data_IF_834160848880
#
_entry.id   IF_834160848880
#
_cell.length_a   1.000
_cell.length_b   1.000
_cell.length_c   1.000
_cell.angle_alpha   90.00
_cell.angle_beta   90.00
_cell.angle_gamma   90.00
#
_symmetry.space_group_name_H-M   'P 1'
#
loop_
_entity.id
_entity.type
_entity.pdbx_description
1 polymer ?
#
# COMPACT_ATOMS: atom_id res chain seq x y z
N UNK A 1 9.81 12.67 -3.15
CA UNK A 1 9.02 13.39 -1.98
C UNK A 1 8.12 12.52 -1.72
N UNK A 2 7.14 12.12 -0.61
CA UNK A 2 6.03 11.37 -0.17
C UNK A 2 4.64 12.61 -0.19
N UNK A 3 4.04 11.82 -1.39
CA UNK A 3 2.14 12.19 -1.23
C UNK A 3 1.93 11.11 -0.15
N UNK A 4 1.36 12.02 0.73
CA UNK A 4 0.18 11.16 1.79
C UNK A 4 -1.28 11.12 0.69
N UNK A 5 -1.53 9.85 0.72
CA UNK A 5 -3.20 10.15 0.77
C UNK A 5 -3.74 9.40 1.65
N UNK A 6 -4.54 10.80 2.49
CA UNK A 6 -4.87 10.06 3.54
C UNK A 6 -6.90 10.28 2.72
N UNK A 7 -7.27 8.40 3.40
CA UNK A 7 -8.41 7.76 2.68
C UNK A 7 -10.02 8.98 2.98
N UNK A 8 -9.53 10.52 3.27
CA UNK A 8 -10.06 10.96 4.37
C UNK A 8 -12.27 10.98 3.93
N UNK A 9 -12.43 10.46 2.40
CA UNK A 9 -13.45 10.91 1.63
C UNK A 9 -14.15 10.07 0.77
N UNK A 10 -13.54 9.00 0.44
CA UNK A 10 -14.21 7.91 -0.46
C UNK A 10 -15.26 7.24 0.02
N UNK A 11 -15.59 7.87 1.72
CA UNK A 11 -16.50 6.80 2.05
C UNK A 11 -17.27 7.92 3.01
N UNK A 12 -18.04 8.76 2.87
CA UNK A 12 -19.39 9.62 3.59
C UNK A 12 -19.89 10.48 2.89
N UNK A 13 -21.40 10.81 3.31
CA UNK A 13 -22.06 11.85 4.23
C UNK A 13 -23.14 11.62 5.64
N UNK A 14 -22.65 12.10 6.85
CA UNK A 14 -22.83 12.01 8.20
C UNK A 14 -24.60 11.92 8.46
N UNK A 15 -24.81 10.98 9.76
CA UNK A 15 -25.31 11.43 10.58
C UNK A 15 -25.62 10.35 11.73
N UNK A 16 -25.29 10.05 12.84
CA UNK A 16 -25.57 9.69 14.14
C UNK A 16 -25.05 8.12 14.39
N UNK A 17 -24.61 7.40 15.33
CA UNK A 17 -24.08 6.32 16.15
C UNK A 17 -25.28 5.26 16.05
N UNK A 18 -24.37 4.13 16.26
CA UNK A 18 -24.24 3.25 17.40
C UNK A 18 -22.93 2.06 16.98
N UNK A 19 -22.11 1.32 17.58
CA UNK A 19 -21.18 0.64 17.44
C UNK A 19 -21.70 -0.73 17.54
N UNK A 20 -21.17 -1.93 16.84
CA UNK A 20 -21.03 -3.57 17.29
C UNK A 20 -20.47 -3.67 16.13
N UNK A 21 -19.29 -4.73 17.50
CA UNK A 21 -17.57 -5.84 16.77
C UNK A 21 -18.81 -6.74 16.63
N UNK A 22 -18.05 -6.99 14.63
CA UNK A 22 -17.85 -8.72 15.07
C UNK A 22 -16.39 -9.21 14.01
N UNK A 23 -15.98 -10.27 15.45
CA UNK A 23 -14.70 -10.90 14.95
C UNK A 23 -14.71 -12.18 14.15
N UNK A 24 -14.47 -12.39 12.98
CA UNK A 24 -14.51 -13.51 12.07
C UNK A 24 -12.53 -14.16 12.48
N UNK A 25 -13.21 -15.44 12.64
CA UNK A 25 -11.42 -16.15 12.92
C UNK A 25 -10.49 -16.72 11.75
N UNK A 26 -9.41 -17.01 12.28
CA UNK A 26 -8.40 -17.31 10.91
C UNK A 26 -8.93 -18.50 10.12
N UNK A 27 -8.33 -19.10 8.95
CA UNK A 27 -8.48 -20.36 8.19
C UNK A 27 -7.20 -20.85 7.90
N UNK A 28 -6.58 -22.46 8.25
CA UNK A 28 -5.77 -22.30 8.40
C UNK A 28 -5.07 -23.06 6.38
N UNK A 29 -4.14 -22.68 5.76
CA UNK A 29 -3.89 -23.55 5.00
C UNK A 29 -2.41 -24.00 5.24
N UNK A 30 -2.51 -25.42 5.08
CA UNK A 30 -1.16 -26.06 5.46
C UNK A 30 -0.58 -26.54 3.95
N UNK A 31 0.16 -26.83 3.51
CA UNK A 31 1.45 -27.18 2.58
C UNK A 31 2.30 -27.92 3.00
N UNK A 32 2.38 -29.13 2.12
CA UNK A 32 2.71 -30.38 2.32
C UNK A 32 4.04 -30.32 1.83
N UNK A 33 5.09 -30.58 2.30
CA UNK A 33 6.26 -30.48 1.43
C UNK A 33 6.90 -32.04 0.84
N UNK A 34 7.41 -31.85 -0.49
CA UNK A 34 8.05 -33.16 -1.20
C UNK A 34 9.23 -32.60 -1.78
N UNK A 35 10.27 -33.12 -1.38
CA UNK A 35 11.56 -32.67 -1.44
C UNK A 35 12.13 -33.62 -3.10
N UNK A 36 12.96 -33.19 -3.75
CA UNK A 36 13.51 -34.09 -4.65
C UNK A 36 15.03 -32.72 -5.05
N UNK A 37 15.91 -33.11 -5.07
CA UNK A 37 17.39 -32.18 -5.26
C UNK A 37 18.01 -32.77 -6.65
N UNK A 38 18.03 -32.03 -7.42
CA UNK A 38 19.14 -31.66 -8.46
C UNK A 38 19.43 -30.42 -9.05
N UNK A 39 21.05 -30.37 -8.67
CA UNK A 39 21.78 -29.31 -9.20
C UNK A 39 22.34 -29.42 -10.91
N UNK A 40 21.91 -28.07 -11.09
CA UNK A 40 23.07 -27.76 -12.46
C UNK A 40 23.02 -26.11 -12.68
N UNK A 41 24.40 -25.87 -12.24
CA UNK A 41 24.40 -24.66 -12.49
C UNK A 41 24.19 -23.55 -14.19
N UNK A 42 23.62 -22.85 -13.83
CA UNK A 42 23.74 -22.04 -14.91
C UNK A 42 24.04 -20.33 -14.52
N UNK A 43 25.25 -19.66 -14.66
CA UNK A 43 25.25 -18.35 -14.58
C UNK A 43 24.13 -17.43 -14.81
N UNK A 44 23.47 -16.73 -13.98
CA UNK A 44 22.64 -15.94 -13.70
C UNK A 44 23.52 -14.47 -14.09
N UNK A 45 23.23 -13.99 -15.11
CA UNK A 45 23.53 -12.68 -15.27
C UNK A 45 22.45 -11.60 -15.00
N UNK A 46 22.68 -10.93 -13.97
CA UNK A 46 21.63 -9.98 -13.19
C UNK A 46 21.10 -9.45 -14.18
N UNK A 47 19.78 -8.80 -14.24
CA UNK A 47 19.45 -7.73 -15.45
C UNK A 47 20.16 -6.34 -14.86
N UNK A 48 20.54 -5.53 -15.52
CA UNK A 48 20.92 -4.50 -15.67
C UNK A 48 19.48 -3.35 -15.61
N UNK A 49 19.18 -3.33 -14.08
CA UNK A 49 18.03 -2.35 -13.90
C UNK A 49 18.51 -0.81 -14.06
N UNK A 50 17.47 0.20 -14.44
CA UNK A 50 17.55 1.21 -14.88
C UNK A 50 18.28 2.16 -14.00
N UNK A 51 19.27 2.72 -14.27
CA UNK A 51 20.52 3.66 -13.46
C UNK A 51 20.22 4.69 -14.01
N UNK A 52 18.65 5.62 -13.49
CA UNK A 52 18.50 6.95 -13.63
C UNK A 52 17.75 7.42 -12.37
N UNK A 53 18.21 7.15 -11.58
CA UNK A 53 18.11 8.17 -10.44
C UNK A 53 19.19 9.46 -10.56
N UNK A 54 17.87 10.15 -10.66
CA UNK A 54 18.24 11.77 -11.24
C UNK A 54 19.28 12.37 -9.80
N UNK A 55 20.58 12.78 -9.94
CA UNK A 55 21.54 13.23 -9.02
C UNK A 55 20.91 14.73 -8.15
N UNK A 56 20.16 15.49 -8.96
CA UNK A 56 19.52 16.62 -7.78
C UNK A 56 18.98 16.08 -6.57
N UNK A 57 17.90 15.21 -7.33
CA UNK A 57 17.57 14.45 -6.40
C UNK A 57 17.80 14.11 -4.94
N UNK A 58 19.09 13.37 -5.17
CA UNK A 58 20.02 12.89 -4.15
C UNK A 58 20.76 13.84 -3.51
N UNK A 59 21.26 15.11 -3.93
CA UNK A 59 21.77 15.89 -3.31
C UNK A 59 20.53 16.71 -2.46
N UNK A 60 19.39 16.88 -2.31
CA UNK A 60 18.41 17.30 -1.66
C UNK A 60 18.28 16.84 -0.50
N UNK A 61 18.45 15.21 -0.45
CA UNK A 61 18.12 14.17 0.16
C UNK A 61 19.42 14.60 1.28
N UNK A 62 20.56 15.08 0.50
CA UNK A 62 21.34 14.71 1.62
C UNK A 62 21.75 16.02 2.13
N UNK A 63 21.40 16.97 1.83
CA UNK A 63 21.15 17.87 2.24
C UNK A 63 20.41 18.40 3.54
N UNK A 64 19.05 17.79 3.62
CA UNK A 64 18.25 17.49 4.85
C UNK A 64 18.93 16.57 6.06
N UNK A 65 19.67 15.96 5.39
CA UNK A 65 20.53 14.54 6.28
C UNK A 65 21.25 15.19 6.89
N UNK A 66 22.27 16.16 6.69
CA UNK A 66 23.46 16.75 7.17
C UNK A 66 23.17 17.29 8.55
N UNK A 67 21.80 18.07 8.46
CA UNK A 67 21.16 19.41 9.48
C UNK A 67 20.93 18.01 10.70
N UNK A 68 21.07 16.71 10.58
CA UNK A 68 20.56 15.80 12.03
C UNK A 68 21.66 15.18 11.85
N UNK A 69 23.08 15.81 12.83
CA UNK A 69 24.24 15.31 13.21
C UNK A 69 24.03 14.82 14.57
N UNK A 70 23.33 14.01 14.91
CA UNK A 70 23.97 12.56 16.04
C UNK A 70 23.25 11.00 15.59
N UNK A 71 23.80 9.86 15.73
CA UNK A 71 23.19 9.15 15.47
C UNK A 71 22.19 8.42 16.06
N UNK A 72 21.18 9.44 16.06
CA UNK A 72 19.93 8.87 16.64
C UNK A 72 19.20 7.61 17.02
N UNK A 73 19.64 6.79 15.64
CA UNK A 73 19.10 5.90 15.19
C UNK A 73 19.56 4.17 15.77
N UNK A 74 21.13 4.53 16.55
CA UNK A 74 21.37 3.52 17.53
C UNK A 74 20.53 2.63 18.66
N UNK A 75 20.16 1.86 18.99
CA UNK A 75 19.74 1.39 19.85
C UNK A 75 19.98 1.95 21.47
N UNK A 76 21.13 2.87 21.80
CA UNK A 76 21.11 3.04 23.03
C UNK A 76 20.54 4.88 23.27
N UNK A 77 20.06 5.32 21.83
CA UNK A 77 18.99 6.40 22.01
C UNK A 77 17.77 5.88 21.65
N UNK A 78 17.77 4.80 21.86
CA UNK A 78 15.94 4.03 21.60
C UNK A 78 16.13 2.74 21.76
N UNK A 79 15.31 2.96 23.17
CA UNK A 79 15.27 1.28 24.54
C UNK A 79 14.27 0.95 23.65
N UNK A 80 14.80 -0.47 23.63
CA UNK A 80 13.79 -1.39 23.11
C UNK A 80 13.94 -1.85 21.55
N UNK A 81 14.62 -1.44 20.60
CA UNK A 81 15.07 -1.66 19.45
C UNK A 81 16.10 -2.97 19.68
N UNK A 82 15.79 -3.78 18.85
CA UNK A 82 16.71 -4.74 18.50
C UNK A 82 17.47 -4.73 17.29
N UNK A 83 18.92 -4.63 17.35
CA UNK A 83 19.52 -4.09 16.19
C UNK A 83 20.04 -5.27 15.62
N UNK A 84 19.35 -6.86 16.31
CA UNK A 84 19.65 -7.91 15.44
C UNK A 84 18.45 -8.49 15.23
N UNK A 85 17.99 -8.47 13.88
CA UNK A 85 16.54 -9.18 13.61
C UNK A 85 16.80 -11.15 13.81
N UNK A 86 16.11 -11.34 14.35
CA UNK A 86 15.82 -13.27 14.52
C UNK A 86 15.97 -13.59 12.94
N UNK A 87 17.02 -15.02 13.07
CA UNK A 87 17.16 -15.67 12.15
C UNK A 87 15.87 -16.19 11.46
N UNK A 88 14.74 -16.27 12.24
CA UNK A 88 13.50 -17.27 12.26
C UNK A 88 12.39 -15.91 10.94
N UNK A 89 13.00 -14.89 11.19
CA UNK A 89 12.22 -13.46 10.64
C UNK A 89 13.14 -12.96 9.42
N UNK A 90 13.89 -13.38 9.24
CA UNK A 90 15.18 -12.79 7.91
C UNK A 90 14.32 -13.02 7.00
N UNK A 91 13.33 -14.04 6.60
CA UNK A 91 12.51 -13.39 5.30
C UNK A 91 11.62 -12.89 5.08
N UNK A 92 10.82 -12.12 6.25
CA UNK A 92 9.96 -11.77 6.20
C UNK A 92 9.47 -10.34 5.54
N UNK A 93 8.82 -9.82 4.98
CA UNK A 93 8.11 -8.39 4.48
C UNK A 93 7.04 -8.14 4.54
N UNK A 94 7.09 -6.89 4.52
CA UNK A 94 5.50 -6.23 4.46
C UNK A 94 4.98 -6.49 2.96
N UNK A 95 4.35 -7.49 3.22
CA UNK A 95 3.62 -7.17 1.91
C UNK A 95 2.26 -7.00 1.60
N UNK A 96 1.55 -6.45 2.20
CA UNK A 96 0.19 -5.79 2.09
C UNK A 96 -0.24 -4.66 3.48
N UNK A 97 -1.43 -4.01 2.54
CA UNK A 97 -1.76 -3.34 3.59
C UNK A 97 -3.36 -3.09 3.04
N UNK A 98 -3.99 -3.71 3.67
CA UNK A 98 -5.44 -3.71 3.68
C UNK A 98 -6.57 -2.41 3.90
N UNK A 99 -7.49 -1.96 2.46
CA UNK A 99 -8.36 -1.16 2.72
C UNK A 99 -9.72 -1.92 2.43
N UNK A 100 -11.06 -1.72 3.13
CA UNK A 100 -12.45 -2.10 2.62
C UNK A 100 -12.76 -0.65 1.93
N UNK A 101 -13.62 -1.14 0.77
CA UNK A 101 -13.61 0.08 -0.43
C UNK A 101 -15.56 -0.20 -0.01
N UNK A 102 -16.09 0.76 -0.51
CA UNK A 102 -17.42 0.87 -0.74
C UNK A 102 -17.99 0.67 -2.27
N UNK A 103 -17.33 1.25 -2.93
CA UNK A 103 -17.06 0.98 -4.53
C UNK A 103 -16.15 0.88 -5.50
N UNK A 104 -16.08 -1.03 -5.61
CA UNK A 104 -14.83 -1.19 -6.17
C UNK A 104 -14.76 -0.31 -7.24
N UNK A 105 -15.26 -0.06 -8.57
CA UNK A 105 -15.46 0.80 -9.56
C UNK A 105 -14.68 2.46 -9.58
N UNK A 106 -14.83 3.15 -8.29
CA UNK A 106 -14.27 3.83 -8.12
C UNK A 106 -12.99 3.91 -7.78
N UNK A 107 -12.53 2.96 -6.70
CA UNK A 107 -11.89 2.44 -6.05
C UNK A 107 -10.96 2.36 -7.35
N UNK A 108 -10.88 1.54 -7.66
CA UNK A 108 -10.28 1.26 -9.29
C UNK A 108 -9.61 2.06 -9.96
N UNK A 109 -10.88 3.05 -10.67
CA UNK A 109 -10.40 3.78 -11.07
C UNK A 109 -9.47 5.13 -10.63
N UNK A 110 -9.42 5.72 -9.08
CA UNK A 110 -8.70 6.22 -8.61
C UNK A 110 -7.31 5.56 -8.50
N UNK A 111 -7.11 4.38 -7.98
CA UNK A 111 -5.61 3.60 -7.70
C UNK A 111 -5.34 3.30 -9.74
N UNK A 112 -5.70 2.84 -10.36
CA UNK A 112 -5.56 3.14 -11.32
C UNK A 112 -5.23 4.53 -12.51
N UNK A 113 -6.15 5.00 -12.78
CA UNK A 113 -6.05 6.20 -13.95
C UNK A 113 -4.87 7.41 -13.06
N UNK A 114 -5.60 7.84 -11.58
CA UNK A 114 -5.31 8.66 -10.84
C UNK A 114 -3.70 8.00 -10.25
N UNK A 115 -3.58 7.17 -9.65
CA UNK A 115 -2.31 6.98 -8.61
C UNK A 115 -1.49 6.01 -9.47
N UNK A 116 -1.85 5.54 -11.02
CA UNK A 116 -0.91 4.84 -11.99
C UNK A 116 -0.49 3.69 -11.47
N UNK A 117 -1.62 2.54 -10.03
CA UNK A 117 -1.03 1.41 -9.87
C UNK A 117 -2.18 0.56 -11.20
N UNK A 118 -1.43 -0.70 -11.22
CA UNK A 118 -2.17 -1.91 -11.79
C UNK A 118 -2.67 -2.81 -11.05
N UNK A 119 -3.68 -2.93 -11.64
CA UNK A 119 -4.47 -4.57 -11.03
C UNK A 119 -3.62 -5.99 -11.25
N UNK A 120 -3.00 -6.18 -10.25
CA UNK A 120 -2.42 -7.81 -10.11
C UNK A 120 -2.91 -8.39 -10.35
N UNK A 121 -3.67 -9.14 -9.05
CA UNK A 121 -5.15 -9.85 -9.05
C UNK A 121 -6.15 -9.47 -8.44
N UNK A 122 -7.59 -10.42 -9.13
CA UNK A 122 -8.79 -10.27 -8.46
C UNK A 122 -9.24 -11.90 -7.85
N UNK A 123 -9.96 -11.75 -6.15
CA UNK A 123 -10.07 -12.73 -6.00
C UNK A 123 -11.44 -12.56 -5.15
N UNK A 124 -12.44 -13.85 -5.94
CA UNK A 124 -13.47 -13.32 -6.03
C UNK A 124 -14.41 -14.85 -5.07
N UNK A 125 -15.00 -14.58 -3.35
CA UNK A 125 -15.78 -15.58 -2.37
C UNK A 125 -17.25 -15.34 -2.32
N UNK A 126 -17.68 -15.73 -3.09
CA UNK A 126 -19.37 -15.99 -3.49
C UNK A 126 -19.89 -16.55 -2.18
N UNK A 127 -19.15 -16.85 -1.42
CA UNK A 127 -20.03 -18.13 -0.39
C UNK A 127 -20.25 -16.98 0.76
N UNK A 128 -19.01 -16.17 0.87
CA UNK A 128 -18.75 -15.08 1.68
C UNK A 128 -19.07 -13.86 1.17
N UNK A 129 -19.68 -13.61 -0.14
CA UNK A 129 -20.02 -12.36 -0.19
C UNK A 129 -18.88 -11.52 -0.42
N UNK A 130 -18.03 -11.55 -0.64
CA UNK A 130 -16.51 -10.90 -0.92
C UNK A 130 -15.53 -10.62 -1.97
N UNK A 131 -15.05 -9.57 -2.27
CA UNK A 131 -13.86 -9.56 -3.67
C UNK A 131 -12.59 -9.00 -3.18
N UNK A 132 -11.26 -9.34 -3.46
CA UNK A 132 -10.28 -9.03 -3.10
C UNK A 132 -9.48 -8.11 -4.38
N UNK A 133 -9.24 -7.11 -4.34
CA UNK A 133 -8.27 -6.37 -5.38
C UNK A 133 -7.26 -6.08 -4.85
N UNK A 134 -6.37 -6.63 -5.37
CA UNK A 134 -4.56 -6.35 -5.08
C UNK A 134 -3.83 -5.35 -6.32
N UNK A 135 -4.05 -4.62 -5.82
CA UNK A 135 -3.01 -3.23 -6.36
C UNK A 135 -1.85 -2.77 -6.30
N UNK A 136 -0.49 -2.79 -7.27
CA UNK A 136 0.86 -2.08 -6.76
C UNK A 136 0.89 -1.24 -8.27
N UNK A 137 2.44 -1.31 -8.09
CA UNK A 137 3.25 -0.55 -9.18
C UNK A 137 4.38 -1.65 -9.29
N UNK A 138 3.55 -2.76 -10.60
CA UNK A 138 4.04 -3.66 -10.78
C UNK A 138 4.13 -3.64 -12.18
N UNK A 139 5.11 -4.03 -12.68
CA UNK A 139 4.73 -4.54 -14.64
C UNK A 139 3.70 -5.84 -14.74
N UNK A 140 2.72 -5.50 -14.81
CA UNK A 140 1.51 -6.66 -15.60
C UNK A 140 1.86 -7.81 -16.57
N UNK A 141 2.97 -7.02 -17.65
CA UNK A 141 2.96 -7.54 -18.41
C UNK A 141 4.30 -9.06 -18.71
N UNK A 142 4.84 -8.54 -17.15
CA UNK A 142 5.68 -9.79 -16.74
C UNK A 142 4.91 -10.61 -15.91
N UNK A 143 3.56 -10.51 -15.60
CA UNK A 143 3.12 -11.24 -14.78
C UNK A 143 2.41 -12.71 -15.33
N UNK A 144 2.86 -13.79 -14.81
CA UNK A 144 2.27 -15.02 -15.22
C UNK A 144 0.79 -14.83 -15.98
N UNK A 145 0.93 -15.90 -17.02
CA UNK A 145 -0.53 -16.02 -17.03
C UNK A 145 -1.86 -16.88 -16.26
N UNK A 146 -1.18 -18.07 -15.80
CA UNK A 146 -1.38 -19.01 -15.70
C UNK A 146 -2.17 -18.34 -14.08
N UNK A 147 -3.07 -18.40 -13.52
CA UNK A 147 -3.96 -18.01 -12.55
C UNK A 147 -3.29 -18.90 -11.27
N UNK A 148 -2.65 -19.54 -10.84
CA UNK A 148 -2.08 -20.04 -9.42
C UNK A 148 -0.81 -19.17 -9.49
N UNK A 149 -0.08 -19.48 -10.55
CA UNK A 149 1.36 -18.92 -10.63
C UNK A 149 1.09 -16.77 -10.73
N UNK A 150 0.30 -16.22 -11.23
CA UNK A 150 -0.03 -14.90 -11.21
C UNK A 150 -0.21 -15.38 -9.47
N UNK A 151 -0.74 -15.75 -8.83
CA UNK A 151 -1.36 -15.53 -7.08
C UNK A 151 0.03 -15.45 -6.41
N UNK A 152 0.82 -16.65 -6.67
CA UNK A 152 2.31 -16.61 -6.04
C UNK A 152 3.06 -15.34 -6.44
N UNK A 153 2.84 -15.17 -7.38
CA UNK A 153 3.61 -14.28 -8.07
C UNK A 153 3.11 -12.28 -7.52
N UNK A 154 2.25 -12.18 -7.55
CA UNK A 154 1.30 -11.21 -6.65
C UNK A 154 1.98 -10.79 -5.45
N UNK A 155 1.58 -12.11 -4.44
CA UNK A 155 1.84 -12.94 -2.80
C UNK A 155 3.73 -12.07 -2.50
N UNK A 156 4.41 -12.12 -3.47
CA UNK A 156 5.51 -12.07 -3.20
C UNK A 156 5.91 -10.20 -3.68
N UNK A 157 4.95 -9.37 -3.48
CA UNK A 157 4.65 -7.99 -4.25
C UNK A 157 4.44 -7.33 -2.92
N UNK A 158 5.09 -6.23 -2.60
CA UNK A 158 4.03 -4.90 -2.09
C UNK A 158 3.32 -4.33 -2.81
N UNK A 159 1.63 -4.38 -1.94
CA UNK A 159 0.48 -4.52 -2.50
C UNK A 159 -0.32 -3.83 -1.55
N UNK A 160 -1.30 -2.95 -2.30
CA UNK A 160 -2.87 -2.60 -1.40
C UNK A 160 -4.24 -3.56 -1.80
N UNK A 161 -4.46 -4.07 -0.84
CA UNK A 161 -5.59 -5.15 -0.67
C UNK A 161 -6.69 -4.56 -0.83
N UNK A 162 -7.56 -4.18 -1.55
CA UNK A 162 -8.71 -3.58 -1.63
C UNK A 162 -10.08 -4.72 -1.30
N UNK A 163 -11.03 -4.77 -0.13
CA UNK A 163 -11.74 -5.18 -0.04
C UNK A 163 -12.88 -4.99 -0.12
N UNK A 164 -13.99 -5.72 -1.12
CA UNK A 164 -14.94 -4.87 -1.22
C UNK A 164 -16.32 -6.24 -0.87
N UNK A 165 -16.60 -5.81 0.39
CA UNK A 165 -18.05 -6.37 0.62
C UNK A 165 -19.04 -6.19 -0.47
N UNK A 166 -19.87 -6.82 -0.86
CA UNK A 166 -21.72 -6.63 -2.31
C UNK A 166 -22.27 -6.26 -1.59
N UNK A 167 -22.84 -5.39 -2.64
CA UNK A 167 -23.92 -4.91 -1.78
C UNK A 167 -23.67 -3.28 -1.01
N UNK A 168 -22.36 -3.40 -0.59
CA UNK A 168 -22.11 -2.12 0.15
C UNK A 168 -22.15 -0.84 -0.59
N UNK A 169 -22.12 -0.80 -2.50
CA UNK A 169 -22.26 0.31 -3.19
C UNK A 169 -23.16 0.91 -3.53
N UNK A 170 -24.18 0.15 -3.66
CA UNK A 170 -25.64 -0.03 -3.64
C UNK A 170 -26.53 0.03 -2.46
N UNK A 171 -25.99 0.10 -1.21
CA UNK A 171 -26.82 0.37 0.11
C UNK A 171 -26.79 1.76 0.40
N UNK A 172 -28.00 2.37 0.65
CA UNK A 172 -28.23 3.83 0.85
C UNK A 172 -28.09 4.60 2.52
N UNK A 173 -28.25 3.54 3.19
CA UNK A 173 -27.97 3.31 4.51
C UNK A 173 -26.57 3.57 4.59
N UNK A 174 -25.38 2.33 4.24
CA UNK A 174 -24.40 2.20 3.89
C UNK A 174 -23.55 3.36 4.07
N UNK A 175 -23.06 4.24 4.98
CA UNK A 175 -22.39 5.54 4.69
C UNK A 175 -20.88 5.16 4.70
N UNK A 176 -20.66 4.30 4.79
CA UNK A 176 -19.26 4.21 4.34
C UNK A 176 -18.47 3.50 5.23
N UNK A 177 -16.68 3.32 5.21
CA UNK A 177 -16.18 3.07 5.71
C UNK A 177 -15.02 4.04 6.44
N UNK A 178 -14.62 3.55 7.99
CA UNK A 178 -13.99 4.81 8.81
C UNK A 178 -12.63 4.60 8.29
N UNK A 179 -12.06 6.29 8.13
CA UNK A 179 -10.80 6.23 7.26
C UNK A 179 -9.91 6.35 8.44
N UNK A 180 -10.04 6.27 10.19
CA UNK A 180 -9.06 6.16 11.37
C UNK A 180 -8.54 7.31 11.51
N UNK A 181 -8.87 8.94 11.07
CA UNK A 181 -8.49 10.38 11.28
C UNK A 181 -9.26 10.78 11.84
N UNK A 182 -10.44 10.63 12.49
CA UNK A 182 -11.46 10.98 13.52
C UNK A 182 -11.23 9.70 14.49
N UNK A 183 -12.45 10.48 15.14
CA UNK A 183 -13.02 9.65 16.46
C UNK A 183 -13.72 8.27 16.05
N UNK A 184 -13.48 7.05 16.55
CA UNK A 184 -11.98 6.32 17.32
C UNK A 184 -11.21 6.41 15.81
N UNK A 185 -9.64 6.99 16.75
CA UNK A 185 -8.83 6.89 15.71
C UNK A 185 -7.93 6.03 15.65
N UNK A 186 -6.83 5.93 14.52
CA UNK A 186 -6.31 4.18 14.07
C UNK A 186 -5.69 4.49 13.22
N UNK A 187 -5.54 3.79 12.00
CA UNK A 187 -5.14 4.05 10.76
C UNK A 187 -5.15 5.42 10.37
N UNK A 188 -4.00 6.31 9.99
CA UNK A 188 -3.77 7.26 9.51
C UNK A 188 -3.89 7.29 7.95
N UNK A 189 -2.53 7.19 7.12
CA UNK A 189 -2.75 6.69 5.31
C UNK A 189 -1.42 6.14 5.60
N UNK A 190 -1.43 5.64 4.26
CA UNK A 190 0.06 5.17 3.55
C UNK A 190 0.53 6.19 2.52
N UNK A 191 1.63 6.68 2.38
CA UNK A 191 2.74 7.45 1.74
C UNK A 191 2.83 6.95 0.07
N UNK A 192 3.16 7.21 -0.87
CA UNK A 192 3.29 6.94 -2.08
C UNK A 192 4.74 8.04 -2.53
N UNK A 193 5.76 7.83 -2.60
CA UNK A 193 7.23 8.69 -3.03
C UNK A 193 6.41 8.72 -4.12
N UNK A 194 6.95 9.99 -4.96
CA UNK A 194 7.15 10.68 -5.84
C UNK A 194 8.19 11.28 -6.62
N UNK A 195 8.41 11.55 -7.83
CA UNK A 195 9.74 12.30 -8.42
C UNK A 195 9.32 13.96 -8.02
N UNK A 196 8.01 14.12 -7.99
CA UNK A 196 7.81 15.63 -8.16
C UNK A 196 6.64 16.08 -7.30
N UNK A 197 6.60 15.99 -6.38
CA UNK A 197 5.31 16.44 -5.31
C UNK A 197 4.75 17.54 -5.86
N UNK A 198 4.81 18.64 -6.63
CA UNK A 198 3.92 20.21 -7.07
C UNK A 198 3.40 19.29 -8.29
N UNK A 199 4.34 18.81 -9.24
CA UNK A 199 3.73 18.06 -10.66
C UNK A 199 2.73 17.33 -10.20
N UNK A 200 3.09 16.48 -9.51
CA UNK A 200 1.77 15.60 -9.14
C UNK A 200 0.62 15.56 -8.56
N UNK A 201 1.01 16.99 -7.21
CA UNK A 201 -0.30 17.35 -6.98
C UNK A 201 -1.20 18.60 -7.93
N UNK A 202 -0.52 19.40 -8.86
CA UNK A 202 -0.86 19.95 -10.16
C UNK A 202 -1.60 18.84 -11.09
N UNK A 203 -1.19 17.78 -10.81
CA UNK A 203 -2.11 16.63 -12.33
C UNK A 203 -3.06 16.16 -10.77
N UNK A 204 -2.99 16.07 -9.81
CA UNK A 204 -4.64 15.61 -8.90
C UNK A 204 -5.44 16.59 -8.88
N UNK A 205 -4.84 17.64 -8.75
CA UNK A 205 -5.84 18.69 -8.92
C UNK A 205 -6.90 18.90 -10.09
N UNK A 206 -5.94 18.99 -11.50
CA UNK A 206 -6.23 18.69 -12.74
C UNK A 206 -7.47 17.33 -13.07
N UNK A 207 -7.39 16.34 -11.76
CA UNK A 207 -8.18 15.13 -11.90
C UNK A 207 -8.97 15.46 -11.01
N UNK A 208 -9.26 16.77 -10.44
CA UNK A 208 -10.11 16.97 -9.60
C UNK A 208 -10.53 16.08 -8.03
N UNK A 209 -9.12 16.12 -8.37
CA UNK A 209 -8.93 15.12 -6.74
C UNK A 209 -8.70 16.00 -5.36
N UNK A 210 -9.56 15.65 -4.32
CA UNK A 210 -10.23 16.23 -2.94
C UNK A 210 -8.84 16.12 -2.36
N UNK A 211 -7.84 17.49 -1.68
CA UNK A 211 -6.65 17.52 -0.80
C UNK A 211 -7.73 17.85 0.01
N UNK A 212 -6.73 16.88 1.65
CA UNK A 212 -6.90 17.25 3.19
C UNK A 212 -5.79 18.78 3.17
N UNK A 213 -4.39 18.50 2.29
CA UNK A 213 -3.66 19.14 2.86
C UNK A 213 -2.99 19.46 1.47
N UNK A 214 -2.46 20.87 1.46
CA UNK A 214 -1.89 20.83 0.04
C UNK A 214 -0.15 20.97 0.03
N UNK A 215 0.69 21.08 -0.99
CA UNK A 215 2.26 21.11 -0.36
C UNK A 215 2.80 21.97 -0.06
N UNK A 216 1.74 23.24 -0.04
CA UNK A 216 2.04 25.11 0.14
C UNK A 216 1.40 25.13 1.92
N UNK A 217 0.73 24.34 2.19
CA UNK A 217 -0.35 24.48 3.51
C UNK A 217 0.26 23.90 4.65
N UNK A 218 0.91 24.51 5.80
CA UNK A 218 1.36 24.57 7.11
C UNK A 218 3.17 24.30 7.10
N UNK A 219 3.47 24.33 8.12
CA UNK A 219 4.57 24.09 8.40
C UNK A 219 5.40 23.04 8.08
N UNK A 220 4.87 21.86 7.92
CA UNK A 220 5.71 20.52 8.01
C UNK A 220 5.90 20.31 6.06
N UNK A 221 6.73 20.14 5.73
CA UNK A 221 6.77 19.88 4.47
C UNK A 221 6.65 18.52 4.04
N UNK A 222 6.65 17.44 4.72
CA UNK A 222 6.87 15.75 4.28
C UNK A 222 5.43 15.29 4.30
N UNK A 223 4.73 15.87 4.83
CA UNK A 223 3.39 15.00 4.87
C UNK A 223 2.13 16.14 4.73
N UNK A 224 1.87 15.12 3.59
CA UNK A 224 0.65 16.17 2.38
C UNK A 224 -0.40 15.33 1.83
#
# INVERSE_FOLDING_TARGET
>A
MAVVISAARLLLPIRHSRLLLSTCPPAPFAVSAANTSSESGHAFLAPKFITSFDQKQHHRLRAFATMASQAKEIPANNPGLNDKPDEATKGYFLQQTMLRVKDPKISLDFYSRVLGMKLLKRLDFPDMKFSLYFMGYEDTDAAPADSAERTVWTFQKVVIELTHNWGTESDPDFKGYHNGNSEPRGFGHFGITVDDTYKACERFAKLGVEFVKKPDDGMCPFWF
#
